data_IF_953646345872
#
_entry.id   IF_953646345872
#
_cell.length_a   1.000
_cell.length_b   1.000
_cell.length_c   1.000
_cell.angle_alpha   90.00
_cell.angle_beta   90.00
_cell.angle_gamma   90.00
#
_symmetry.space_group_name_H-M   'P 1'
#
loop_
_entity.id
_entity.type
_entity.pdbx_description
1 polymer ?
#
# COMPACT_ATOMS: atom_id res chain seq x y z
N UNK A 1 6.35 9.26 1.74
CA UNK A 1 7.37 8.72 3.05
C UNK A 1 8.34 7.60 2.42
N UNK A 2 9.81 7.76 2.56
CA UNK A 2 10.58 6.95 1.83
C UNK A 2 10.45 5.73 2.85
N UNK A 3 9.24 4.88 3.07
CA UNK A 3 9.53 3.78 3.31
C UNK A 3 10.53 3.38 4.27
N UNK A 4 11.09 4.48 5.26
CA UNK A 4 11.44 4.18 6.49
C UNK A 4 11.38 3.52 7.84
N UNK A 5 11.83 2.27 8.26
CA UNK A 5 11.29 1.96 9.43
C UNK A 5 12.13 2.16 10.65
N UNK A 6 11.57 1.96 11.27
CA UNK A 6 11.69 2.38 12.84
C UNK A 6 11.26 1.31 13.86
N UNK A 7 11.97 0.62 14.52
CA UNK A 7 11.04 0.10 15.72
C UNK A 7 11.21 0.17 17.05
N UNK A 8 10.47 0.46 17.69
CA UNK A 8 9.72 0.53 19.40
C UNK A 8 9.34 -0.60 19.81
N UNK A 9 10.22 -0.74 20.99
CA UNK A 9 9.73 -2.14 22.28
C UNK A 9 7.96 -1.86 22.93
N UNK A 10 7.61 -0.30 22.85
CA UNK A 10 6.43 0.02 23.74
C UNK A 10 5.13 0.00 22.75
N UNK A 11 5.89 0.94 21.09
CA UNK A 11 5.18 1.67 19.94
C UNK A 11 4.77 3.10 20.24
N UNK A 12 5.50 3.74 21.39
CA UNK A 12 5.06 5.13 22.25
C UNK A 12 6.30 6.13 22.22
N UNK A 13 7.66 5.35 22.28
CA UNK A 13 8.81 6.21 22.38
C UNK A 13 10.14 5.23 21.67
N UNK A 14 11.31 5.90 21.95
CA UNK A 14 12.57 5.48 22.47
C UNK A 14 12.48 4.62 20.63
N UNK A 15 12.43 5.14 19.53
CA UNK A 15 12.07 4.50 18.04
C UNK A 15 13.85 4.47 17.51
N UNK A 16 13.97 3.24 17.82
CA UNK A 16 15.18 3.16 16.79
C UNK A 16 14.90 2.77 15.18
N UNK A 17 16.17 4.14 14.85
CA UNK A 17 15.76 4.01 13.09
C UNK A 17 16.40 2.73 12.63
N UNK A 18 15.85 2.12 11.73
CA UNK A 18 15.97 0.69 10.71
C UNK A 18 16.44 1.18 9.11
N UNK A 19 16.14 0.15 8.89
CA UNK A 19 16.60 0.49 7.18
C UNK A 19 15.46 1.22 6.24
N UNK A 20 15.86 1.84 5.07
CA UNK A 20 14.87 2.24 4.67
C UNK A 20 14.46 0.95 3.59
N UNK A 21 13.29 1.01 3.49
CA UNK A 21 12.91 -1.25 3.10
C UNK A 21 12.86 -0.85 1.13
N UNK A 22 12.62 0.39 1.21
CA UNK A 22 12.46 -0.23 -0.63
C UNK A 22 13.36 1.70 -0.97
N UNK A 23 14.00 1.84 -2.26
CA UNK A 23 14.30 3.35 -2.74
C UNK A 23 13.18 3.79 -3.15
N UNK A 24 11.94 3.00 -3.69
CA UNK A 24 10.68 3.73 -4.06
C UNK A 24 10.08 4.68 -4.00
N UNK A 25 9.20 5.41 -4.48
CA UNK A 25 8.85 6.86 -3.76
C UNK A 25 7.43 6.48 -3.15
N UNK A 26 7.32 5.22 -2.10
CA UNK A 26 6.03 4.63 -1.53
C UNK A 26 5.61 5.76 -0.63
N UNK A 27 4.04 5.73 -0.91
CA UNK A 27 3.06 6.54 0.59
C UNK A 27 2.40 5.78 1.29
N UNK A 28 1.27 5.50 1.26
CA UNK A 28 1.03 4.00 2.32
C UNK A 28 1.12 3.33 2.13
N UNK A 29 0.56 2.49 2.70
CA UNK A 29 0.82 0.63 2.72
C UNK A 29 -0.08 0.02 4.04
N UNK A 30 -0.32 -0.98 3.80
CA UNK A 30 -0.56 -2.11 4.55
C UNK A 30 0.02 -3.20 4.65
N UNK A 31 0.02 -4.10 5.87
CA UNK A 31 0.55 -5.30 5.97
C UNK A 31 -0.37 -6.20 6.47
N UNK A 32 -0.16 -7.45 5.56
CA UNK A 32 -1.51 -8.41 5.72
C UNK A 32 -0.23 -9.60 6.23
N UNK A 33 -0.09 -11.24 7.17
CA UNK A 33 0.21 -12.15 6.95
C UNK A 33 -0.53 -12.54 7.15
N UNK A 34 -0.30 -13.65 5.91
CA UNK A 34 -1.22 -14.95 5.52
C UNK A 34 -0.11 -15.84 5.41
N UNK A 35 -0.37 -17.37 5.65
CA UNK A 35 0.18 -18.50 5.47
C UNK A 35 1.90 -18.59 5.87
N UNK A 36 2.38 -18.03 6.89
CA UNK A 36 3.54 -17.20 7.36
C UNK A 36 4.40 -16.56 6.70
N UNK A 37 4.08 -16.10 6.04
CA UNK A 37 4.87 -14.56 4.87
C UNK A 37 3.79 -13.33 4.80
N UNK A 38 4.95 -12.52 5.40
CA UNK A 38 4.23 -11.21 5.15
C UNK A 38 4.08 -10.46 3.86
N UNK A 39 3.62 -9.75 3.48
CA UNK A 39 2.91 -9.38 2.47
C UNK A 39 2.62 -7.99 2.12
N UNK A 40 3.05 -6.71 1.75
CA UNK A 40 3.01 -5.10 1.97
C UNK A 40 2.19 -4.84 0.78
N UNK A 41 1.09 -4.17 1.24
CA UNK A 41 0.14 -4.02 -0.33
C UNK A 41 0.51 -1.95 0.37
N UNK A 42 0.78 -1.42 -0.76
CA UNK A 42 1.19 0.24 -1.21
C UNK A 42 0.88 0.52 -2.37
N UNK A 43 1.13 1.75 -2.47
CA UNK A 43 1.42 2.57 -3.35
C UNK A 43 2.13 3.47 -3.78
N UNK A 44 2.58 3.93 -5.22
CA UNK A 44 3.81 4.75 -5.51
C UNK A 44 3.53 6.09 -5.88
N UNK A 45 4.37 7.05 -5.52
CA UNK A 45 3.64 8.71 -5.42
C UNK A 45 4.83 8.25 -7.15
N UNK A 46 4.15 9.26 -8.19
CA UNK A 46 4.57 9.57 -9.58
C UNK A 46 4.07 8.11 -10.78
N UNK A 47 3.52 7.04 -10.34
CA UNK A 47 2.94 6.61 -10.89
C UNK A 47 1.88 7.23 -12.03
N UNK A 48 1.42 6.30 -12.89
CA UNK A 48 0.60 6.90 -13.92
C UNK A 48 -0.53 5.93 -14.60
N UNK A 49 -1.23 5.52 -14.00
CA UNK A 49 -2.28 6.00 -13.04
C UNK A 49 -1.49 5.77 -11.63
N UNK A 50 -1.52 5.87 -10.48
CA UNK A 50 -1.35 5.48 -9.02
C UNK A 50 -2.28 4.04 -9.00
N UNK A 51 -1.81 3.47 -8.49
CA UNK A 51 -2.60 1.97 -8.31
C UNK A 51 -2.22 0.72 -7.23
N UNK A 52 -2.44 0.29 -6.90
CA UNK A 52 -1.93 -0.95 -5.77
C UNK A 52 -1.36 -1.90 -6.13
N UNK A 53 -0.46 -1.86 -5.25
CA UNK A 53 0.94 -2.76 -5.69
C UNK A 53 0.69 -3.66 -4.22
N UNK A 54 1.55 -4.60 -4.82
CA UNK A 54 1.56 -5.98 -3.62
C UNK A 54 3.60 -6.42 -4.24
N UNK A 55 4.21 -6.72 -2.36
CA UNK A 55 5.39 -6.87 -2.05
C UNK A 55 5.44 -7.93 -0.96
N UNK A 56 6.08 -8.89 -1.08
CA UNK A 56 6.19 -9.54 -0.19
C UNK A 56 7.36 -9.11 0.94
N UNK A 57 7.51 -9.33 2.02
CA UNK A 57 8.59 -9.19 2.72
C UNK A 57 9.07 -10.19 3.53
N UNK A 58 10.37 -10.43 3.21
CA UNK A 58 11.13 -11.17 4.45
C UNK A 58 11.33 -11.14 5.59
N UNK A 59 10.67 -11.40 6.52
CA UNK A 59 10.64 -10.95 7.88
C UNK A 59 11.68 -12.44 9.02
N UNK A 60 12.02 -12.94 8.36
CA UNK A 60 13.22 -14.17 8.47
C UNK A 60 14.68 -13.76 9.47
N UNK A 61 14.75 -12.74 8.87
CA UNK A 61 16.43 -12.18 9.18
C UNK A 61 16.26 -11.02 10.45
N UNK A 62 17.44 -10.04 10.92
CA UNK A 62 17.78 -9.35 11.69
C UNK A 62 16.37 -8.24 10.72
N UNK A 63 15.66 -7.62 11.79
CA UNK A 63 14.69 -6.48 10.91
C UNK A 63 15.63 -5.43 10.51
N UNK A 64 17.02 -4.97 10.54
CA UNK A 64 17.97 -4.06 9.86
C UNK A 64 18.29 -4.78 8.53
N UNK A 65 17.93 -6.18 8.09
CA UNK A 65 18.23 -7.02 6.50
C UNK A 65 16.81 -6.89 5.88
N UNK A 66 15.74 -6.76 6.83
CA UNK A 66 14.02 -6.96 5.43
C UNK A 66 14.57 -6.10 4.64
N UNK A 67 13.85 -6.60 3.70
CA UNK A 67 13.52 -5.83 2.33
C UNK A 67 12.44 -6.06 1.42
N UNK A 68 12.18 -5.45 0.32
CA UNK A 68 10.77 -5.94 -0.43
C UNK A 68 11.51 -6.53 -1.21
N UNK A 69 10.49 -8.21 -1.48
CA UNK A 69 10.51 -8.88 -2.38
C UNK A 69 10.09 -8.57 -4.25
N UNK A 70 9.67 -9.28 -4.86
CA UNK A 70 8.91 -9.06 -6.22
C UNK A 70 8.00 -8.28 -5.53
N UNK A 71 7.51 -7.23 -6.91
CA UNK A 71 6.20 -6.39 -6.42
C UNK A 71 5.60 -6.63 -7.84
N UNK A 72 4.58 -6.80 -7.56
CA UNK A 72 3.30 -6.90 -8.75
C UNK A 72 2.13 -6.02 -8.73
N UNK A 73 1.61 -5.40 -9.44
CA UNK A 73 0.21 -4.83 -9.20
C UNK A 73 -0.85 -6.12 -8.89
N UNK A 74 -1.97 -5.74 -8.42
CA UNK A 74 -2.88 -6.06 -7.72
C UNK A 74 -3.93 -5.58 -8.30
N UNK A 75 -4.14 -4.43 -8.08
CA UNK A 75 -5.52 -3.15 -8.77
C UNK A 75 -5.29 -2.18 -9.25
N UNK A 76 -6.29 -1.64 -10.10
CA UNK A 76 -5.86 -0.46 -10.79
C UNK A 76 -7.52 0.09 -10.69
N UNK A 77 -8.04 1.25 -11.04
CA UNK A 77 -9.10 1.68 -11.23
C UNK A 77 -9.93 1.45 -12.07
N UNK A 78 -10.88 0.67 -12.04
CA UNK A 78 -11.53 -0.41 -13.47
C UNK A 78 -12.89 0.19 -13.49
N UNK A 79 -13.47 1.12 -12.42
CA UNK A 79 -14.80 1.02 -12.48
C UNK A 79 -14.79 2.87 -12.54
N UNK A 80 -16.22 3.65 -13.01
CA UNK A 80 -16.20 4.77 -12.82
C UNK A 80 -15.91 5.89 -11.42
N UNK A 81 -16.73 5.41 -10.39
CA UNK A 81 -16.44 5.77 -9.24
C UNK A 81 -14.75 5.32 -8.68
N UNK A 82 -14.60 4.70 -9.10
CA UNK A 82 -12.73 4.43 -8.76
C UNK A 82 -12.15 5.52 -9.78
N UNK A 83 -12.62 6.36 -10.55
CA UNK A 83 -12.33 7.43 -11.16
C UNK A 83 -11.33 6.70 -12.58
N UNK A 84 -11.53 5.83 -13.25
CA UNK A 84 -11.71 4.76 -14.42
C UNK A 84 -12.00 5.63 -15.73
N UNK A 85 -12.70 6.80 -15.51
CA UNK A 85 -13.29 7.35 -16.71
C UNK A 85 -12.43 8.61 -16.75
N UNK A 86 -11.65 8.84 -15.83
CA UNK A 86 -10.37 10.12 -15.86
C UNK A 86 -9.05 10.12 -16.78
N UNK A 87 -8.73 10.99 -17.28
CA UNK A 87 -7.62 10.87 -17.50
C UNK A 87 -6.50 10.18 -17.08
N UNK A 88 -5.52 9.11 -16.87
CA UNK A 88 -4.45 8.86 -16.21
C UNK A 88 -3.76 9.85 -15.91
N UNK A 89 -2.88 10.30 -15.09
CA UNK A 89 -1.96 11.06 -14.77
C UNK A 89 -1.06 10.94 -13.83
N UNK A 90 -0.10 11.14 -13.71
CA UNK A 90 1.01 10.94 -12.63
C UNK A 90 0.83 11.75 -10.92
N UNK A 91 1.01 10.53 -10.59
CA UNK A 91 0.17 10.78 -9.12
C UNK A 91 1.81 12.10 -7.84
N UNK A 92 1.32 13.02 -7.28
CA UNK A 92 1.67 13.91 -6.62
C UNK A 92 1.15 14.13 -5.04
N UNK A 93 2.74 14.29 -4.26
CA UNK A 93 2.34 13.87 -3.00
C UNK A 93 1.75 15.36 -2.83
N UNK A 94 1.16 14.74 -1.13
CA UNK A 94 -0.32 15.54 -0.67
C UNK A 94 -1.88 14.91 -0.88
N UNK A 95 -2.54 15.45 -0.35
CA UNK A 95 -4.15 15.43 -0.80
C UNK A 95 -4.32 15.90 -2.02
N UNK A 96 -5.45 15.35 -2.56
CA UNK A 96 -5.54 15.29 -3.46
C UNK A 96 -7.46 15.76 -3.68
N UNK A 97 -7.56 16.87 -4.07
CA UNK A 97 -9.18 17.77 -3.76
C UNK A 97 -9.76 17.14 -5.07
N UNK A 98 -9.39 16.91 -6.03
CA UNK A 98 -10.41 16.11 -7.37
C UNK A 98 -9.77 14.77 -7.82
N UNK A 99 -11.06 14.61 -8.48
CA UNK A 99 -11.85 13.22 -8.66
C UNK A 99 -10.49 13.06 -10.24
N UNK A 100 -9.34 12.05 -10.04
CA UNK A 100 -8.71 11.60 -10.86
C UNK A 100 -8.47 10.04 -10.51
N UNK A 101 -8.05 9.22 -11.87
CA UNK A 101 -7.66 7.92 -11.74
C UNK A 101 -6.54 7.73 -11.21
N UNK A 102 -6.92 7.63 -9.88
CA UNK A 102 -5.60 7.03 -8.55
C UNK A 102 -5.96 5.79 -7.49
N UNK A 103 -5.99 5.22 -7.83
CA UNK A 103 -6.36 4.44 -6.12
C UNK A 103 -5.32 5.02 -5.35
N UNK A 104 -5.73 4.85 -3.82
CA UNK A 104 -4.56 5.27 -3.12
C UNK A 104 -4.87 4.70 -1.61
N UNK A 105 -4.22 4.61 -0.50
CA UNK A 105 -4.46 4.13 1.16
C UNK A 105 -5.26 3.30 1.07
N UNK A 106 -4.31 2.07 0.51
CA UNK A 106 -4.50 0.64 1.27
C UNK A 106 -4.75 0.42 2.67
N UNK A 107 -5.68 -0.41 2.85
CA UNK A 107 -5.64 -0.87 4.55
C UNK A 107 -6.29 -2.25 4.03
N UNK A 108 -6.10 -3.24 5.09
CA UNK A 108 -6.47 -4.37 5.50
C UNK A 108 -7.39 -5.04 6.54
N UNK A 109 -8.56 -5.69 6.33
CA UNK A 109 -9.26 -5.75 6.96
C UNK A 109 -9.75 -7.59 7.40
N UNK A 110 -9.57 -8.03 8.32
CA UNK A 110 -9.49 -9.95 7.95
C UNK A 110 -10.81 -10.12 9.06
N UNK A 111 -11.73 -10.95 8.91
CA UNK A 111 -13.23 -10.93 9.40
C UNK A 111 -13.17 -12.81 8.72
N UNK A 112 -13.41 -13.63 10.06
CA UNK A 112 -13.97 -14.85 10.06
C UNK A 112 -12.95 -15.34 8.85
N UNK A 113 -12.21 -15.46 8.78
CA UNK A 113 -10.85 -15.70 7.50
C UNK A 113 -10.70 -15.32 6.27
N UNK A 114 -11.77 -14.35 6.01
CA UNK A 114 -12.26 -13.43 4.60
C UNK A 114 -10.96 -12.27 4.87
N UNK A 115 -10.07 -12.03 3.79
CA UNK A 115 -9.52 -11.21 3.77
C UNK A 115 -10.30 -9.74 3.07
N UNK A 116 -10.09 -8.79 3.24
CA UNK A 116 -10.42 -7.78 2.38
C UNK A 116 -9.17 -6.79 2.45
N UNK A 117 -9.76 -5.83 1.16
CA UNK A 117 -8.38 -4.57 0.69
C UNK A 117 -9.61 -3.85 0.88
N UNK A 118 -9.67 -2.68 1.29
CA UNK A 118 -10.01 -1.15 1.59
C UNK A 118 -8.87 -0.19 0.65
N UNK A 119 -9.34 0.70 0.36
CA UNK A 119 -8.96 1.62 -0.21
C UNK A 119 -9.57 2.81 -0.86
N UNK A 120 -8.40 3.66 -1.10
CA UNK A 120 -9.00 5.25 -1.26
C UNK A 120 -9.26 5.47 -3.00
N UNK A 121 -10.33 5.87 -3.44
CA UNK A 121 -10.78 5.99 -4.95
C UNK A 121 -10.46 7.19 -5.09
N UNK A 122 -10.45 7.16 -6.97
CA UNK A 122 -10.57 8.50 -7.78
C UNK A 122 -9.96 9.64 -7.07
N UNK A 123 -8.59 9.59 -6.54
CA UNK A 123 -8.09 10.56 -5.71
C UNK A 123 -8.49 10.84 -4.39
N UNK A 124 -8.63 9.92 -3.03
CA UNK A 124 -9.26 10.66 -2.17
C UNK A 124 -10.85 10.76 -1.97
N UNK A 125 -11.64 10.35 -3.41
CA UNK A 125 -12.56 11.01 -3.29
C UNK A 125 -14.10 10.15 -2.43
N UNK A 126 -13.29 8.77 -1.83
CA UNK A 126 -14.52 8.21 -1.32
C UNK A 126 -13.40 6.45 -0.95
N UNK A 127 -13.73 5.86 -0.21
CA UNK A 127 -13.16 4.69 0.32
C UNK A 127 -14.17 3.10 -0.24
N UNK A 128 -13.47 2.56 -1.15
CA UNK A 128 -13.94 0.87 -1.66
C UNK A 128 -13.77 -0.21 -0.80
N UNK A 129 -14.33 -0.91 -0.67
CA UNK A 129 -13.98 -2.27 0.20
C UNK A 129 -14.01 -3.55 -1.30
N UNK A 130 -12.82 -4.45 -1.35
CA UNK A 130 -13.54 -5.69 -1.80
C UNK A 130 -12.54 -6.97 -1.19
N UNK A 131 -13.26 -8.01 -1.24
CA UNK A 131 -12.80 -9.30 -0.99
C UNK A 131 -11.16 -9.80 -2.00
N UNK A 132 -9.93 -9.98 -0.84
CA UNK A 132 -8.94 -11.12 -1.37
C UNK A 132 -9.06 -12.27 -1.86
N UNK A 133 -9.66 -12.72 -2.96
CA UNK A 133 -9.37 -13.97 -2.96
C UNK A 133 -7.84 -14.57 -3.35
N UNK A 134 -7.08 -13.99 -3.98
CA UNK A 134 -6.04 -14.45 -4.18
C UNK A 134 -4.97 -13.56 -3.63
N UNK A 135 -3.79 -14.22 -3.37
CA UNK A 135 -2.87 -13.58 -2.64
C UNK A 135 -1.35 -14.49 -3.14
#
# INVERSE_FOLDING_TARGET
MPGQLYRSRDGLGNFETGLRLTTESIRHHALLQHDGQWYVLWTRVGDTPERILLSTLNTATDWRQWRFGETCEIHRAQKPWEGADMAPSASQYGACMQRVNQLRDPAIFVEDGTIYLLYAIAGEQGIAIGELTKI
#
